data_IF_455373401915
#
_entry.id   IF_455373401915
#
_cell.length_a   1.000
_cell.length_b   1.000
_cell.length_c   1.000
_cell.angle_alpha   90.00
_cell.angle_beta   90.00
_cell.angle_gamma   90.00
#
_symmetry.space_group_name_H-M   'P 1'
#
loop_
_entity.id
_entity.type
_entity.pdbx_description
1 polymer ?
#
# COMPACT_ATOMS: atom_id res chain seq x y z
N UNK A 1 -11.34 -1.92 -0.96
CA UNK A 1 -11.25 -1.72 -2.04
C UNK A 1 -12.57 -0.70 -2.69
N UNK A 2 -12.83 -0.09 -2.98
CA UNK A 2 -13.70 0.93 -2.66
C UNK A 2 -13.81 1.95 -3.68
N UNK A 3 -14.83 3.32 -4.52
CA UNK A 3 -15.20 3.88 -4.95
C UNK A 3 -14.32 4.76 -4.27
N UNK A 4 -14.03 6.64 -4.87
CA UNK A 4 -13.70 7.44 -3.89
C UNK A 4 -14.48 8.09 -2.80
N UNK A 5 -13.76 8.65 -2.02
CA UNK A 5 -14.50 8.71 -1.00
C UNK A 5 -14.97 8.39 0.08
N UNK A 6 -15.66 6.80 -0.14
CA UNK A 6 -15.80 6.21 1.24
C UNK A 6 -15.43 5.45 2.55
N UNK A 7 -14.12 6.07 2.63
CA UNK A 7 -13.80 6.41 3.39
C UNK A 7 -12.61 4.64 3.87
N UNK A 8 -11.59 4.33 2.65
CA UNK A 8 -11.01 3.47 2.45
C UNK A 8 -9.32 3.63 3.30
N UNK A 9 -9.17 5.24 2.90
CA UNK A 9 -7.97 5.63 3.75
C UNK A 9 -8.20 5.64 5.35
N UNK A 10 -9.48 5.95 5.70
CA UNK A 10 -9.66 6.21 7.25
C UNK A 10 -9.27 4.59 7.47
N UNK A 11 -10.27 3.60 6.87
CA UNK A 11 -10.09 2.58 7.56
C UNK A 11 -8.77 1.42 7.53
N UNK A 12 -8.11 1.85 6.34
CA UNK A 12 -6.54 1.84 6.37
C UNK A 12 -5.38 2.47 7.33
N UNK A 13 -5.68 3.27 8.08
CA UNK A 13 -5.13 4.14 8.77
C UNK A 13 -5.63 3.15 10.41
N UNK A 14 -6.77 3.34 10.42
CA UNK A 14 -7.55 2.53 11.64
C UNK A 14 -6.66 1.14 11.93
N UNK A 15 -6.71 0.38 10.64
CA UNK A 15 -6.01 -0.86 11.03
C UNK A 15 -5.23 -1.31 11.12
N UNK A 16 -3.95 -0.17 10.55
CA UNK A 16 -2.75 -0.15 11.13
C UNK A 16 -2.42 0.32 12.59
N UNK A 17 -3.54 1.34 12.89
CA UNK A 17 -2.93 1.67 13.85
C UNK A 17 -3.54 0.66 15.27
N UNK A 18 -4.34 -0.07 14.86
CA UNK A 18 -5.17 -1.09 15.48
C UNK A 18 -3.58 -2.34 15.47
N UNK A 19 -3.69 -2.50 14.73
CA UNK A 19 -2.08 -3.65 14.48
C UNK A 19 -0.93 -2.94 15.32
N UNK A 20 -0.60 -1.93 15.11
CA UNK A 20 0.89 -1.46 15.68
C UNK A 20 0.53 -1.47 17.40
N UNK A 21 -0.92 -1.14 17.77
CA UNK A 21 -1.13 -1.11 19.34
C UNK A 21 -1.31 -2.25 19.84
N UNK A 22 -1.30 -3.61 19.18
CA UNK A 22 -1.09 -4.90 19.22
C UNK A 22 0.38 -5.72 19.04
N UNK A 23 1.03 -4.41 19.29
CA UNK A 23 2.86 -5.11 18.74
C UNK A 23 3.05 -5.86 17.69
N UNK A 24 2.24 -4.95 16.54
CA UNK A 24 2.68 -5.80 15.00
C UNK A 24 2.81 -4.61 14.42
N UNK A 25 4.14 -5.19 13.04
CA UNK A 25 4.51 -3.94 12.53
C UNK A 25 4.41 -4.17 11.05
N UNK A 26 3.07 -3.83 10.79
CA UNK A 26 2.06 -3.91 9.42
C UNK A 26 3.82 -3.36 8.47
N UNK A 27 3.32 -3.71 7.59
CA UNK A 27 4.00 -2.50 5.89
C UNK A 27 2.44 -1.74 5.29
N UNK A 28 2.31 -0.38 5.29
CA UNK A 28 1.78 0.33 4.53
C UNK A 28 1.99 0.12 2.98
N UNK A 29 1.31 -0.31 1.76
CA UNK A 29 1.88 -0.10 0.67
C UNK A 29 0.65 0.86 0.12
N UNK A 30 1.27 2.30 -0.54
CA UNK A 30 0.43 2.90 -1.60
C UNK A 30 0.46 2.97 -2.36
N UNK A 31 -0.84 3.09 -3.36
CA UNK A 31 -0.75 2.44 -4.20
C UNK A 31 -1.84 3.84 -5.47
N UNK A 32 -2.26 4.87 -4.20
CA UNK A 32 -2.64 5.97 -4.44
C UNK A 32 -2.11 7.64 -5.13
N UNK A 33 -1.54 7.33 -6.52
CA UNK A 33 -0.80 8.27 -6.64
C UNK A 33 -1.30 9.55 -6.61
N UNK A 34 -2.28 9.78 -6.40
CA UNK A 34 -3.55 11.44 -6.05
C UNK A 34 -3.38 11.48 -5.00
N UNK A 35 -3.50 10.64 -3.98
CA UNK A 35 -3.20 11.40 -2.51
C UNK A 35 -3.13 10.34 -1.68
N UNK A 36 -2.04 9.99 -1.71
CA UNK A 36 -0.72 8.48 -1.48
C UNK A 36 -0.64 9.55 0.21
N UNK A 37 -0.42 8.74 1.32
CA UNK A 37 0.08 9.46 2.26
C UNK A 37 1.72 8.60 3.12
N UNK A 38 2.28 8.30 2.20
CA UNK A 38 3.83 7.84 1.91
C UNK A 38 4.78 8.72 1.57
N UNK A 39 4.33 9.69 0.51
CA UNK A 39 5.09 10.60 -0.11
C UNK A 39 4.36 11.91 -0.72
N UNK A 40 4.93 12.63 -1.82
CA UNK A 40 4.67 13.43 -2.10
C UNK A 40 3.43 13.01 -3.34
N UNK A 41 2.31 13.31 -4.32
CA UNK A 41 1.48 13.18 -5.04
C UNK A 41 2.34 12.75 -6.66
N UNK A 42 1.49 11.75 -7.21
CA UNK A 42 2.35 11.12 -8.23
C UNK A 42 3.38 10.03 -7.80
N UNK A 43 3.80 9.78 -6.71
CA UNK A 43 4.93 8.59 -6.05
C UNK A 43 3.86 7.07 -5.90
N UNK A 44 4.30 5.79 -5.78
CA UNK A 44 3.77 5.02 -5.02
C UNK A 44 5.22 4.28 -4.11
N UNK A 45 4.62 4.11 -3.36
CA UNK A 45 5.48 3.58 -2.08
C UNK A 45 5.14 2.32 -1.12
N UNK A 46 6.13 2.05 0.11
CA UNK A 46 5.75 1.35 1.03
C UNK A 46 6.54 1.72 1.92
N UNK A 47 6.21 1.79 3.13
CA UNK A 47 7.20 1.78 4.69
C UNK A 47 6.98 0.99 5.82
N UNK A 48 7.42 0.25 6.63
CA UNK A 48 7.10 -0.17 7.78
C UNK A 48 5.87 0.45 8.86
N UNK A 49 5.09 0.39 9.52
CA UNK A 49 4.71 0.95 10.39
C UNK A 49 5.22 0.22 11.77
N UNK A 50 5.60 1.52 12.58
CA UNK A 50 6.19 0.78 14.17
C UNK A 50 5.44 1.66 14.80
N UNK A 51 4.85 2.70 14.90
CA UNK A 51 4.04 3.68 15.89
C UNK A 51 2.74 3.85 15.36
N UNK A 52 1.93 4.63 15.85
CA UNK A 52 0.66 4.72 16.10
C UNK A 52 1.26 6.20 15.05
N UNK A 53 -0.32 6.48 14.15
CA UNK A 53 -0.08 7.69 13.12
C UNK A 53 -0.53 8.84 14.63
N UNK A 54 0.20 10.00 14.51
CA UNK A 54 -0.25 11.26 15.51
C UNK A 54 -1.16 11.71 14.46
N UNK A 55 -1.76 12.75 15.58
CA UNK A 55 -2.97 13.40 14.35
C UNK A 55 -2.63 14.62 13.77
N UNK A 56 -1.43 15.00 14.25
CA UNK A 56 -0.55 15.78 13.87
C UNK A 56 0.03 15.66 12.29
N UNK A 57 1.23 14.55 12.42
CA UNK A 57 2.39 14.44 11.11
C UNK A 57 1.86 12.99 11.28
N UNK A 58 0.63 12.19 11.74
CA UNK A 58 0.50 10.92 10.65
C UNK A 58 1.34 10.18 11.52
N UNK A 59 1.25 8.57 10.19
CA UNK A 59 2.59 7.98 10.59
C UNK A 59 4.36 8.19 10.17
N UNK A 60 4.97 8.05 11.26
CA UNK A 60 6.18 8.38 11.43
C UNK A 60 6.70 7.61 10.09
N UNK A 61 7.88 8.50 8.97
CA UNK A 61 8.19 7.87 7.70
C UNK A 61 9.49 7.70 7.92
N UNK A 62 9.66 6.46 8.62
CA UNK A 62 11.32 6.15 9.39
C UNK A 62 11.46 5.10 7.43
N UNK A 63 12.67 5.51 6.64
CA UNK A 63 13.02 5.46 5.28
C UNK A 63 11.84 4.67 4.32
N UNK A 64 10.94 5.53 3.78
CA UNK A 64 9.87 4.78 2.82
C UNK A 64 10.58 4.38 1.82
N UNK A 65 10.17 3.29 1.13
CA UNK A 65 10.39 3.02 0.16
C UNK A 65 9.31 4.17 -1.13
N UNK A 66 9.74 4.54 -2.26
CA UNK A 66 8.89 6.00 -2.94
C UNK A 66 9.72 5.35 -4.68
N UNK A 67 8.63 5.09 -5.13
CA UNK A 67 9.29 5.18 -6.71
C UNK A 67 8.25 6.10 -7.30
N UNK A 68 8.68 7.04 -8.22
CA UNK A 68 8.22 8.23 -9.18
C UNK A 68 7.67 8.15 -9.62
N UNK A 69 6.05 8.02 -10.37
CA UNK A 69 5.46 7.54 -11.41
C UNK A 69 5.12 8.90 -12.56
N UNK A 70 5.22 10.29 -11.53
CA UNK A 70 5.21 11.05 -12.32
C UNK A 70 3.48 11.36 -12.88
N UNK A 71 2.88 11.21 -12.74
CA UNK A 71 1.74 11.11 -12.89
C UNK A 71 0.52 11.01 -11.90
N UNK A 72 -0.82 11.81 -11.79
CA UNK A 72 -1.84 12.25 -10.92
C UNK A 72 -2.78 11.25 -10.93
N UNK A 73 -2.75 10.53 -12.04
CA UNK A 73 -3.91 9.35 -11.88
C UNK A 73 -3.39 7.94 -12.70
N UNK A 74 -3.38 6.68 -12.24
CA UNK A 74 -2.62 5.52 -12.68
C UNK A 74 -3.50 5.34 -14.04
N UNK A 75 -4.43 5.91 -14.49
CA UNK A 75 -4.40 5.58 -15.93
C UNK A 75 -3.41 6.73 -17.29
N UNK A 76 -3.06 7.60 -17.03
CA UNK A 76 -2.15 8.16 -17.58
C UNK A 76 -1.02 7.21 -18.19
N UNK A 77 -0.33 6.55 -17.52
CA UNK A 77 0.76 5.34 -18.31
C UNK A 77 0.26 3.95 -17.15
N UNK A 78 -0.74 3.10 -18.13
CA UNK A 78 -1.43 2.18 -16.76
C UNK A 78 0.40 1.37 -17.35
N UNK A 79 0.95 1.12 -18.18
CA UNK A 79 2.10 0.40 -18.83
C UNK A 79 3.34 0.43 -17.70
N UNK A 80 3.70 2.04 -17.10
CA UNK A 80 4.63 2.15 -16.52
C UNK A 80 4.01 2.04 -14.81
N UNK A 81 2.72 2.14 -14.57
CA UNK A 81 2.48 2.10 -13.37
C UNK A 81 2.38 0.58 -12.82
N UNK A 82 1.98 -0.47 -13.69
CA UNK A 82 1.82 -1.53 -13.55
C UNK A 82 3.32 -2.29 -13.11
N UNK A 83 4.16 -1.55 -13.56
CA UNK A 83 5.67 -2.10 -13.93
C UNK A 83 6.18 -1.88 -12.42
N UNK A 84 6.13 -0.30 -11.82
CA UNK A 84 6.18 0.10 -10.67
C UNK A 84 5.69 -0.35 -9.60
N UNK A 85 3.92 -1.15 -9.58
CA UNK A 85 3.61 -2.04 -8.73
C UNK A 85 4.43 -3.01 -8.46
N UNK A 86 4.47 -3.96 -9.96
CA UNK A 86 4.94 -5.09 -9.69
C UNK A 86 6.58 -4.99 -8.89
N UNK A 87 6.91 -4.23 -9.26
CA UNK A 87 8.65 -3.82 -8.54
C UNK A 87 8.26 -3.53 -7.46
N UNK A 88 7.30 -2.91 -6.79
CA UNK A 88 7.22 -2.63 -5.66
C UNK A 88 6.81 -3.65 -4.68
N UNK A 89 6.33 -4.66 -5.24
CA UNK A 89 5.33 -5.85 -4.62
C UNK A 89 6.85 -7.13 -3.89
N UNK A 90 7.37 -7.00 -5.20
CA UNK A 90 8.76 -7.69 -5.12
C UNK A 90 9.80 -7.93 -3.86
N UNK A 91 10.06 -6.06 -3.83
CA UNK A 91 10.77 -5.47 -2.56
C UNK A 91 10.10 -5.78 -1.36
N UNK A 92 8.58 -5.41 -1.29
CA UNK A 92 8.04 -5.69 -0.20
C UNK A 92 8.01 -6.94 0.43
N UNK A 93 8.17 -8.24 -0.89
CA UNK A 93 8.33 -9.75 -0.27
C UNK A 93 9.72 -9.51 0.21
N UNK A 94 10.39 -9.04 -0.72
CA UNK A 94 11.97 -9.36 0.01
C UNK A 94 12.05 -9.31 1.45
N UNK A 95 11.78 -7.94 1.84
CA UNK A 95 11.78 -6.94 3.03
C UNK A 95 11.25 -8.17 4.60
N UNK A 96 9.88 -8.62 3.93
CA UNK A 96 8.87 -9.21 4.89
C UNK A 96 9.69 -10.70 5.27
N UNK A 97 10.43 -11.40 4.22
CA UNK A 97 10.78 -12.49 3.64
C UNK A 97 12.66 -12.43 5.20
N UNK A 98 13.09 -11.25 5.33
CA UNK A 98 13.89 -10.80 6.11
C UNK A 98 13.69 -10.46 7.23
N UNK A 99 12.56 -10.07 7.69
CA UNK A 99 11.69 -9.12 8.62
C UNK A 99 10.68 -10.32 9.27
N UNK A 100 10.83 -11.09 9.78
CA UNK A 100 9.53 -11.69 10.68
C UNK A 100 8.53 -11.38 11.32
N UNK A 101 9.21 -10.28 12.38
CA UNK A 101 7.78 -9.24 12.87
C UNK A 101 6.97 -8.69 11.84
N UNK A 102 7.62 -8.43 10.34
CA UNK A 102 6.73 -7.79 9.59
C UNK A 102 6.10 -8.83 8.57
N UNK A 103 6.47 -9.85 8.27
CA UNK A 103 5.83 -11.57 7.39
C UNK A 103 4.72 -11.93 8.73
N UNK A 104 4.71 -11.74 10.07
CA UNK A 104 3.73 -12.34 10.54
C UNK A 104 2.61 -10.64 10.76
N UNK A 105 2.78 -9.41 10.61
CA UNK A 105 1.97 -8.73 10.86
C UNK A 105 1.00 -8.28 9.21
N UNK A 106 1.96 -8.78 8.51
CA UNK A 106 1.15 -8.68 6.83
C UNK A 106 0.92 -7.45 6.30
N UNK A 107 0.60 -6.87 5.18
CA UNK A 107 0.43 -5.97 4.30
C UNK A 107 -0.75 -5.21 4.63
N UNK A 108 -1.04 -3.88 4.33
CA UNK A 108 -2.23 -2.98 3.82
C UNK A 108 -1.82 -2.28 2.57
N UNK A 109 -2.83 -2.76 1.87
CA UNK A 109 -2.53 -1.96 0.51
C UNK A 109 -3.71 -1.09 0.03
N UNK A 110 -3.17 0.53 0.23
CA UNK A 110 -4.29 1.49 -0.14
C UNK A 110 -4.09 1.86 -1.53
N UNK A 111 -5.34 1.55 -2.20
CA UNK A 111 -5.53 2.11 -3.59
C UNK A 111 -6.49 2.84 -3.81
N UNK A 112 -6.58 3.91 -4.92
CA UNK A 112 -7.25 4.53 -6.02
C UNK A 112 -8.55 4.03 -5.67
N UNK A 113 -9.50 5.47 -6.06
CA UNK A 113 -11.01 5.21 -6.19
C UNK A 113 -11.22 4.69 -7.59
N UNK A 114 -10.76 4.16 -8.46
CA UNK A 114 -10.74 3.89 -9.36
C UNK A 114 -11.46 2.42 -9.76
N UNK A 115 -12.37 1.86 -9.68
CA UNK A 115 -12.59 0.56 -9.91
C UNK A 115 -13.76 0.22 -10.18
N UNK A 116 -13.68 1.06 -12.21
CA UNK A 116 -14.41 0.25 -13.27
C UNK A 116 -13.58 0.16 -14.11
N UNK A 117 -14.12 -0.40 -15.31
CA UNK A 117 -13.33 -0.34 -16.43
C UNK A 117 -11.71 -0.67 -16.23
N UNK A 118 -10.94 -0.02 -16.86
CA UNK A 118 -9.69 -0.22 -16.41
C UNK A 118 -9.02 -0.35 -15.59
N UNK A 119 -9.44 0.80 -14.41
CA UNK A 119 -9.38 0.49 -12.92
C UNK A 119 -9.43 -0.45 -12.29
N UNK A 120 -10.69 -1.87 -13.21
CA UNK A 120 -10.91 -3.05 -12.23
C UNK A 120 -9.83 -3.96 -12.70
N UNK A 121 -9.64 -3.84 -14.06
CA UNK A 121 -8.06 -4.60 -13.90
C UNK A 121 -6.88 -4.53 -13.62
N UNK A 122 -6.72 -2.90 -13.44
CA UNK A 122 -5.88 -2.73 -12.39
C UNK A 122 -5.41 -3.46 -11.28
N UNK A 123 -7.29 -3.19 -10.57
CA UNK A 123 -7.10 -3.92 -9.10
C UNK A 123 -6.99 -5.33 -8.89
N UNK A 124 -7.32 -5.98 -10.28
CA UNK A 124 -6.67 -7.17 -10.64
C UNK A 124 -5.26 -7.24 -10.80
N UNK A 125 -4.91 -6.95 -11.60
CA UNK A 125 -3.15 -6.83 -11.29
C UNK A 125 -2.74 -6.83 -9.92
N UNK A 126 -3.06 -5.64 -8.79
CA UNK A 126 -2.28 -5.44 -8.02
C UNK A 126 -2.42 -6.56 -7.34
N UNK A 127 -3.88 -7.27 -6.95
CA UNK A 127 -4.43 -8.24 -5.86
C UNK A 127 -3.21 -9.65 -6.97
N UNK A 128 -3.20 -9.77 -7.99
CA UNK A 128 -2.19 -10.57 -8.50
C UNK A 128 -0.90 -11.03 -7.83
N UNK A 129 -0.45 -9.64 -8.29
CA UNK A 129 1.17 -9.44 -8.07
C UNK A 129 1.65 -9.43 -6.38
N UNK A 130 0.26 -9.14 -5.97
CA UNK A 130 0.38 -9.42 -4.13
C UNK A 130 0.31 -10.91 -3.67
N UNK A 131 -0.71 -12.00 -4.66
CA UNK A 131 -1.16 -13.12 -3.93
C UNK A 131 0.21 -13.99 -4.40
N UNK A 132 1.04 -13.30 -5.14
CA UNK A 132 2.03 -14.19 -5.99
C UNK A 132 2.62 -14.79 -4.70
N UNK A 133 2.68 -16.08 -3.77
CA UNK A 133 3.53 -16.67 -3.34
C UNK A 133 3.45 -16.07 -1.75
N UNK A 134 2.65 -16.67 -0.79
CA UNK A 134 2.91 -16.93 0.58
C UNK A 134 2.47 -15.71 1.44
N UNK A 135 1.38 -14.53 1.03
CA UNK A 135 0.72 -14.08 1.81
C UNK A 135 -0.63 -14.56 2.73
N UNK A 136 -0.17 -14.93 3.51
CA UNK A 136 -1.39 -15.89 4.56
C UNK A 136 -2.29 -14.69 4.69
N UNK A 137 -2.91 -14.78 3.53
CA UNK A 137 -4.36 -13.58 3.58
C UNK A 137 -5.10 -13.74 5.08
N UNK A 138 -5.12 -12.91 5.91
CA UNK A 138 -6.47 -12.97 6.83
C UNK A 138 -7.49 -13.39 6.01
N UNK A 139 -7.90 -15.17 5.89
CA UNK A 139 -9.87 -14.78 5.70
C UNK A 139 -9.99 -14.52 6.75
N UNK A 140 -10.77 -12.56 6.04
CA UNK A 140 -12.12 -12.41 7.00
C UNK A 140 -12.76 -13.44 6.80
#
# INVERSE_FOLDING_TARGET
MGPTDVGKSTVSKLLLNYAVRLGRKPILVELDVGQGCVSIPGTIGAMLVERPASVEEGFSQNSPLVYHYGHSAPGTNQVLYNQLVSRLADVVRERMSKNRKASVSGVVINTCGWIRGAGYDQIKHIAMVSSKQGYNSLRL
#
